data_IF_397428670926
#
_entry.id   IF_397428670926
#
_cell.length_a   1.000
_cell.length_b   1.000
_cell.length_c   1.000
_cell.angle_alpha   90.00
_cell.angle_beta   90.00
_cell.angle_gamma   90.00
#
_symmetry.space_group_name_H-M   'P 1'
#
loop_
_entity.id
_entity.type
_entity.pdbx_description
1 polymer ?
#
# COMPACT_ATOMS: atom_id res chain seq x y z
N UNK A 1 -10.58 1.02 22.58
CA UNK A 1 -10.69 1.73 21.61
C UNK A 1 -9.57 2.14 20.87
N UNK A 2 -9.48 1.79 19.50
CA UNK A 2 -8.40 2.01 18.86
C UNK A 2 -8.52 3.47 18.07
N UNK A 3 -7.54 4.31 18.56
CA UNK A 3 -7.34 5.78 17.95
C UNK A 3 -7.29 5.75 15.94
N UNK A 4 -8.12 6.52 15.51
CA UNK A 4 -7.53 7.47 14.12
C UNK A 4 -6.21 8.25 14.92
N UNK A 5 -5.32 8.37 13.40
CA UNK A 5 -3.81 9.04 13.74
C UNK A 5 -4.86 10.24 13.65
N UNK A 6 -4.44 11.25 15.10
CA UNK A 6 -4.74 12.88 14.89
C UNK A 6 -3.77 13.73 15.82
N UNK A 7 -3.71 14.63 15.11
CA UNK A 7 -2.24 15.36 16.00
C UNK A 7 -0.84 15.13 15.30
N UNK A 8 -0.43 15.46 16.31
CA UNK A 8 1.44 15.55 16.12
C UNK A 8 1.69 14.18 16.22
N UNK A 9 1.09 12.92 17.08
CA UNK A 9 1.15 11.59 16.98
C UNK A 9 2.02 11.34 15.65
N UNK A 10 3.25 10.48 15.86
CA UNK A 10 4.20 9.36 15.41
C UNK A 10 3.19 8.73 13.86
N UNK A 11 3.46 9.33 12.90
CA UNK A 11 3.01 8.47 11.09
C UNK A 11 3.26 7.09 11.12
N UNK A 12 1.64 6.54 11.15
CA UNK A 12 1.04 5.15 10.75
C UNK A 12 0.66 5.21 9.38
N UNK A 13 1.42 4.78 8.68
CA UNK A 13 1.34 4.30 7.05
C UNK A 13 0.01 3.33 6.59
N UNK A 14 0.68 2.01 7.25
CA UNK A 14 -0.32 0.93 7.17
C UNK A 14 -1.81 0.70 7.95
N UNK A 15 -1.85 1.37 8.64
CA UNK A 15 -3.51 1.53 9.38
C UNK A 15 -3.86 2.86 8.43
N UNK A 16 -3.35 3.99 8.24
CA UNK A 16 -4.13 4.75 7.35
C UNK A 16 -4.57 4.07 6.03
N UNK A 17 -3.35 3.34 5.41
CA UNK A 17 -4.23 2.57 4.54
C UNK A 17 -5.10 1.34 4.48
N UNK A 18 -4.81 0.79 5.43
CA UNK A 18 -6.30 -0.08 6.22
C UNK A 18 -7.75 0.64 6.10
N UNK A 19 -7.51 1.66 6.48
CA UNK A 19 -9.07 2.80 6.49
C UNK A 19 -9.14 2.87 5.22
N UNK A 20 -8.16 3.31 4.59
CA UNK A 20 -8.86 3.64 3.11
C UNK A 20 -9.20 2.39 2.41
N UNK A 21 -8.77 1.56 2.56
CA UNK A 21 -9.48 0.11 2.20
C UNK A 21 -10.96 0.02 2.71
N UNK A 22 -11.02 0.35 3.70
CA UNK A 22 -12.33 0.15 4.36
C UNK A 22 -13.38 1.19 3.72
N UNK A 23 -13.20 2.58 4.02
CA UNK A 23 -13.52 3.67 3.65
C UNK A 23 -13.94 3.31 1.81
N UNK A 24 -13.27 3.13 0.90
CA UNK A 24 -13.93 3.14 -0.47
C UNK A 24 -14.47 1.95 -0.69
N UNK A 25 -14.60 0.66 0.36
CA UNK A 25 -15.97 -0.35 -0.23
C UNK A 25 -17.04 0.35 0.77
N UNK A 26 -17.27 1.36 1.31
CA UNK A 26 -18.67 1.95 1.74
C UNK A 26 -18.56 2.86 0.89
N UNK A 27 -18.01 3.51 -0.63
CA UNK A 27 -18.68 4.12 -1.72
C UNK A 27 -18.93 3.47 -2.82
N UNK A 28 -18.27 2.36 -2.96
CA UNK A 28 -18.26 1.49 -4.39
C UNK A 28 -17.63 0.30 -4.22
N UNK A 29 -18.31 -0.93 -4.59
CA UNK A 29 -17.88 -2.34 -4.74
C UNK A 29 -16.51 -2.41 -5.02
N UNK A 30 -15.28 -1.83 -5.09
CA UNK A 30 -13.83 -2.00 -5.68
C UNK A 30 -13.06 -3.40 -5.75
N UNK A 31 -12.97 -3.72 -6.81
CA UNK A 31 -11.77 -5.30 -6.56
C UNK A 31 -10.69 -4.96 -6.54
N UNK A 32 -10.11 -3.76 -6.52
CA UNK A 32 -8.36 -3.39 -6.81
C UNK A 32 -8.09 -2.15 -6.29
N UNK A 33 -7.29 -2.36 -5.43
CA UNK A 33 -6.20 -0.95 -4.76
C UNK A 33 -5.32 -1.34 -5.26
N UNK A 34 -5.07 -0.01 -5.05
CA UNK A 34 -3.69 0.88 -5.49
C UNK A 34 -3.26 1.39 -4.34
N UNK A 35 -1.73 1.26 -3.66
CA UNK A 35 -1.41 1.83 -2.59
C UNK A 35 -0.51 2.30 -2.71
N UNK A 36 -0.35 3.85 -3.07
CA UNK A 36 0.57 4.70 -3.63
C UNK A 36 1.43 5.87 -2.32
N UNK A 37 2.77 6.26 -2.20
CA UNK A 37 2.93 7.30 -1.46
C UNK A 37 2.85 8.38 -2.59
N UNK A 38 2.22 9.64 -1.94
CA UNK A 38 2.06 10.57 -2.86
C UNK A 38 3.39 11.71 -3.31
N UNK A 39 4.44 11.29 -2.98
CA UNK A 39 5.41 11.47 -3.72
C UNK A 39 6.50 10.88 -4.50
N UNK A 40 5.83 9.69 -4.89
CA UNK A 40 5.94 8.53 -5.79
C UNK A 40 5.53 8.65 -6.98
N UNK A 41 6.40 9.64 -8.27
CA UNK A 41 5.89 9.51 -9.40
C UNK A 41 6.37 8.86 -10.62
N UNK A 42 5.12 7.62 -11.33
CA UNK A 42 5.84 6.51 -12.52
C UNK A 42 5.90 7.73 -13.63
N UNK A 43 7.52 6.73 -14.21
CA UNK A 43 8.43 7.36 -15.01
C UNK A 43 7.75 7.09 -16.44
N UNK A 44 7.06 5.75 -16.65
CA UNK A 44 6.26 5.41 -17.80
C UNK A 44 4.83 5.18 -17.91
N UNK A 45 4.29 5.21 -18.73
CA UNK A 45 2.84 4.93 -18.65
C UNK A 45 2.50 3.94 -18.72
N UNK A 46 3.43 2.69 -19.36
CA UNK A 46 3.39 1.26 -19.85
C UNK A 46 2.90 0.48 -18.44
N UNK A 47 3.59 1.36 -17.27
CA UNK A 47 3.03 0.56 -16.14
C UNK A 47 1.94 1.10 -15.32
N UNK A 48 1.17 0.18 -16.24
CA UNK A 48 -0.23 0.26 -15.65
C UNK A 48 -1.04 0.25 -14.13
N UNK A 49 -1.87 1.03 -13.95
CA UNK A 49 -2.09 0.84 -12.25
C UNK A 49 -3.03 -0.23 -11.88
N UNK A 50 -3.18 -1.29 -11.87
CA UNK A 50 -4.24 -2.50 -11.89
C UNK A 50 -3.49 -3.39 -11.42
N UNK A 51 -4.60 -4.32 -10.65
CA UNK A 51 -4.27 -5.19 -10.12
C UNK A 51 -4.04 -7.13 -11.30
N UNK A 52 -3.39 -7.59 -10.35
CA UNK A 52 -2.80 -8.93 -11.12
C UNK A 52 -3.08 -9.91 -10.19
N UNK A 53 -3.25 -11.59 -11.03
CA UNK A 53 -3.34 -12.71 -10.45
C UNK A 53 -3.03 -12.99 -9.05
N UNK A 54 -1.08 -11.90 -9.05
CA UNK A 54 -0.21 -11.78 -7.80
C UNK A 54 -0.16 -10.65 -7.19
N UNK A 55 0.13 -10.16 -6.24
CA UNK A 55 0.12 -9.11 -5.64
C UNK A 55 1.53 -7.58 -6.29
N UNK A 56 1.02 -6.58 -6.89
CA UNK A 56 1.91 -6.28 -7.56
C UNK A 56 2.50 -5.21 -6.54
N UNK A 57 4.02 -5.33 -7.08
CA UNK A 57 5.04 -4.18 -6.89
C UNK A 57 5.46 -3.08 -8.03
N UNK A 58 5.02 -2.13 -7.58
CA UNK A 58 4.97 -0.62 -9.27
C UNK A 58 6.59 -0.51 -8.80
N UNK A 59 6.95 0.39 -7.70
CA UNK A 59 8.01 1.49 -8.11
C UNK A 59 9.25 0.06 -7.25
N UNK A 60 9.24 -0.32 -8.50
CA UNK A 60 10.71 -1.34 -8.39
C UNK A 60 12.50 -0.37 -8.75
N UNK A 61 12.08 0.31 -8.94
CA UNK A 61 13.57 1.10 -9.50
C UNK A 61 13.13 2.67 -9.39
N UNK A 62 13.84 3.16 -7.97
CA UNK A 62 14.12 4.73 -7.94
C UNK A 62 14.72 5.16 -7.63
N UNK A 63 14.59 6.43 -7.90
CA UNK A 63 15.82 7.19 -8.26
C UNK A 63 16.52 7.67 -6.78
N UNK A 64 15.80 7.33 -5.86
CA UNK A 64 16.35 7.73 -4.44
C UNK A 64 17.71 6.45 -4.04
N UNK A 65 17.10 5.54 -4.68
CA UNK A 65 17.92 4.02 -4.44
C UNK A 65 18.69 3.55 -6.02
N UNK A 66 19.46 4.44 -6.86
CA UNK A 66 19.68 4.62 -7.69
C UNK A 66 19.16 3.69 -9.15
N UNK A 67 17.64 3.68 -9.03
CA UNK A 67 16.82 3.29 -10.03
C UNK A 67 17.48 1.42 -9.86
N UNK A 68 17.83 0.89 -8.48
CA UNK A 68 17.55 -0.62 -8.35
C UNK A 68 16.31 -0.79 -7.33
N UNK A 69 15.98 -2.24 -7.39
CA UNK A 69 15.58 -3.12 -6.37
C UNK A 69 16.71 -2.62 -5.03
N UNK A 70 15.90 -2.25 -3.51
CA UNK A 70 16.96 -2.42 -2.39
C UNK A 70 17.56 -3.87 -2.32
N UNK A 71 16.13 -4.61 -2.10
CA UNK A 71 16.26 -6.07 -1.34
C UNK A 71 15.52 -6.75 -2.06
N UNK A 72 15.42 -8.26 -2.22
CA UNK A 72 14.47 -8.73 -3.02
C UNK A 72 12.79 -9.03 -2.61
N UNK A 73 12.83 -8.70 -1.44
CA UNK A 73 11.77 -8.68 -0.53
C UNK A 73 11.31 -7.31 -0.04
N UNK A 74 11.88 -6.17 -0.98
CA UNK A 74 11.29 -5.23 -0.63
C UNK A 74 9.76 -4.79 -1.72
N UNK A 75 8.96 -4.20 -0.80
CA UNK A 75 7.53 -3.79 -0.98
C UNK A 75 6.84 -2.64 -0.80
N UNK A 76 7.83 -1.82 -0.81
CA UNK A 76 7.54 -0.02 -0.57
C UNK A 76 7.39 0.37 -1.66
N UNK A 77 6.78 2.00 -1.06
CA UNK A 77 6.35 3.26 -2.16
C UNK A 77 5.24 2.68 -2.45
N UNK A 78 5.06 2.18 -3.92
CA UNK A 78 3.43 2.21 -4.50
C UNK A 78 3.20 -0.13 -5.05
N UNK A 79 2.12 -0.23 -4.46
CA UNK A 79 1.68 -1.76 -4.59
C UNK A 79 0.36 -1.64 -5.32
N UNK A 80 0.16 -2.75 -5.41
CA UNK A 80 -1.37 -2.92 -5.88
C UNK A 80 -2.04 -4.37 -5.20
N UNK A 81 -3.44 -4.77 -4.72
CA UNK A 81 -3.66 -5.71 -4.34
C UNK A 81 -5.40 -5.69 -4.85
N UNK A 82 -5.50 -7.21 -4.96
CA UNK A 82 -7.05 -7.00 -5.48
C UNK A 82 -7.99 -7.20 -3.81
N UNK A 83 -9.17 -6.82 -3.95
CA UNK A 83 -9.52 -7.36 -2.72
C UNK A 83 -9.48 -8.80 -2.48
N UNK A 84 -9.47 -9.73 -3.14
CA UNK A 84 -9.56 -11.15 -2.25
C UNK A 84 -8.20 -10.70 -1.89
N UNK A 85 -6.53 -10.90 -2.55
CA UNK A 85 -5.64 -11.12 -1.81
C UNK A 85 -5.10 -9.90 -0.35
N UNK A 86 -5.72 -8.82 -0.70
CA UNK A 86 -6.13 -7.91 0.21
C UNK A 86 -6.46 -8.44 1.62
N UNK A 87 -7.80 -8.78 1.46
CA UNK A 87 -8.33 -9.73 2.42
C UNK A 87 -7.67 -10.95 3.37
N UNK A 88 -6.91 -11.67 2.11
CA UNK A 88 -6.28 -13.16 2.40
C UNK A 88 -5.29 -12.77 3.03
N UNK A 89 -4.59 -11.50 3.07
CA UNK A 89 -3.51 -10.87 4.16
C UNK A 89 -3.93 -10.89 5.34
N UNK A 90 -5.20 -10.93 5.10
CA UNK A 90 -6.01 -9.86 6.91
C UNK A 90 -5.09 -8.24 6.93
N UNK A 91 -5.32 -7.81 5.41
CA UNK A 91 -4.46 -6.27 5.29
C UNK A 91 -3.11 -5.52 5.87
N UNK A 92 -2.83 -4.62 6.01
CA UNK A 92 -1.43 -4.19 6.02
C UNK A 92 -1.52 -3.83 7.87
N UNK A 93 -0.54 -3.93 8.53
CA UNK A 93 -0.02 -4.20 10.22
C UNK A 93 -0.48 -2.57 10.71
N UNK A 94 -1.10 -2.77 12.22
CA UNK A 94 -1.62 -1.84 12.47
C UNK A 94 -0.34 -0.99 13.43
N UNK A 95 0.53 -1.96 13.98
CA UNK A 95 1.54 -1.06 14.96
C UNK A 95 2.75 -0.85 14.62
N UNK A 96 2.55 -0.68 13.72
CA UNK A 96 4.07 -0.18 12.78
C UNK A 96 3.87 1.58 13.01
N UNK A 97 4.34 2.28 14.29
CA UNK A 97 4.31 3.75 14.49
C UNK A 97 5.79 4.14 14.05
N UNK A 98 5.58 5.33 13.68
CA UNK A 98 7.09 6.12 12.75
C UNK A 98 7.37 5.60 11.19
N UNK A 99 8.73 5.76 11.15
CA UNK A 99 9.23 4.79 9.86
C UNK A 99 9.92 3.70 9.58
N UNK A 100 9.31 2.75 8.72
CA UNK A 100 9.73 1.44 8.39
C UNK A 100 9.76 0.43 9.26
N UNK A 101 9.29 -0.81 8.53
CA UNK A 101 9.56 -2.28 8.58
C UNK A 101 8.01 -2.57 8.44
N UNK A 102 6.99 -1.49 8.00
CA UNK A 102 5.43 -2.31 7.47
C UNK A 102 5.54 -2.64 6.20
N UNK A 103 6.43 -2.32 5.47
CA UNK A 103 6.80 -3.11 3.97
C UNK A 103 7.34 -4.16 4.03
N UNK A 104 7.78 -4.70 5.01
CA UNK A 104 8.68 -5.87 4.95
C UNK A 104 7.40 -7.17 5.69
N UNK A 105 6.61 -6.47 6.72
CA UNK A 105 5.57 -7.64 7.31
C UNK A 105 4.70 -7.85 6.15
N UNK A 106 4.02 -6.69 5.65
CA UNK A 106 3.47 -6.90 4.11
C UNK A 106 3.83 -7.85 3.41
N UNK A 107 5.40 -7.55 3.12
CA UNK A 107 5.46 -8.92 1.75
C UNK A 107 5.71 -10.19 2.93
N UNK A 108 6.44 -10.18 3.98
CA UNK A 108 6.09 -11.74 4.87
C UNK A 108 4.39 -12.29 4.28
N UNK A 109 3.55 -11.26 5.17
CA UNK A 109 2.17 -11.80 5.25
C UNK A 109 2.04 -12.46 3.70
N UNK A 110 2.03 -11.75 2.29
CA UNK A 110 1.96 -12.37 1.14
C UNK A 110 2.87 -13.08 1.04
N UNK A 111 3.74 -13.64 1.34
CA UNK A 111 4.88 -14.89 0.77
C UNK A 111 4.10 -16.12 1.86
N UNK A 112 3.68 -15.93 3.35
CA UNK A 112 2.96 -16.96 4.11
C UNK A 112 1.84 -17.25 3.67
N UNK A 113 0.81 -16.73 2.90
CA UNK A 113 -0.48 -17.23 2.16
C UNK A 113 -0.47 -17.45 1.31
N UNK A 114 1.03 -18.14 0.87
CA UNK A 114 1.53 -18.54 -0.57
C UNK A 114 1.33 -17.94 -1.95
N UNK A 115 1.25 -16.35 -1.73
CA UNK A 115 1.37 -15.03 -3.22
C UNK A 115 2.92 -15.07 -3.13
N UNK A 116 2.88 -14.51 -4.59
CA UNK A 116 4.27 -14.25 -4.78
C UNK A 116 4.35 -12.89 -5.14
N UNK A 117 5.18 -11.81 -5.39
CA UNK A 117 5.35 -10.66 -5.48
C UNK A 117 5.44 -10.26 -6.94
N UNK A 118 4.51 -10.29 -8.05
CA UNK A 118 4.95 -9.83 -9.32
C UNK A 118 5.43 -8.19 -9.75
N UNK A 119 5.95 -8.02 -10.00
CA UNK A 119 7.00 -6.28 -10.81
C UNK A 119 6.53 -6.17 -12.33
N UNK A 120 6.88 -5.44 -12.87
CA UNK A 120 7.07 -5.01 -14.19
C UNK A 120 8.64 -5.05 -14.40
N UNK A 121 8.72 -5.22 -16.02
CA UNK A 121 10.05 -5.06 -16.08
C UNK A 121 10.68 -3.52 -15.47
N UNK A 122 11.74 -3.73 -15.34
CA UNK A 122 13.12 -2.75 -14.93
C UNK A 122 12.71 -0.81 -15.50
N UNK A 123 12.83 -1.10 -16.75
CA UNK A 123 12.73 0.07 -17.51
C UNK A 123 11.50 0.58 -17.36
N UNK A 124 10.39 -0.23 -17.23
CA UNK A 124 8.84 0.60 -16.79
C UNK A 124 8.36 0.75 -15.69
N UNK A 125 8.76 -0.24 -14.60
CA UNK A 125 8.99 0.43 -12.75
C UNK A 125 10.11 1.64 -12.53
N UNK A 126 10.12 2.44 -13.60
CA UNK A 126 10.87 3.56 -12.84
C UNK A 126 9.81 4.15 -11.94
N UNK A 127 10.54 5.19 -10.97
CA UNK A 127 10.26 6.34 -9.93
C UNK A 127 10.76 7.52 -10.04
N UNK A 128 9.92 8.39 -9.92
CA UNK A 128 11.08 9.85 -9.28
C UNK A 128 10.21 10.03 -8.08
N UNK A 129 11.24 9.94 -7.08
CA UNK A 129 10.53 10.64 -5.69
C UNK A 129 10.67 12.29 -5.50
N UNK A 130 9.55 12.75 -5.31
CA UNK A 130 9.65 14.16 -5.49
C UNK A 130 10.02 14.44 -3.97
N UNK A 131 11.65 15.76 -4.05
CA UNK A 131 12.17 16.00 -2.85
C UNK A 131 11.32 16.36 -1.66
N UNK A 132 11.32 16.38 -0.66
CA UNK A 132 11.35 16.58 0.42
C UNK A 132 12.12 16.52 1.96
N UNK A 133 12.19 17.31 2.30
CA UNK A 133 13.22 17.43 4.00
C UNK A 133 12.24 16.12 4.75
N UNK A 134 13.25 15.51 5.42
CA UNK A 134 12.61 14.64 6.46
C UNK A 134 12.17 15.09 7.52
N UNK A 135 10.45 14.89 7.70
CA UNK A 135 9.47 15.19 8.50
C UNK A 135 10.81 14.59 10.36
N UNK A 136 10.85 15.58 10.96
CA UNK A 136 10.39 15.56 11.98
C UNK A 136 10.17 15.10 13.43
N UNK A 137 8.86 14.59 12.65
CA UNK A 137 8.16 13.46 13.85
C UNK A 137 7.74 12.38 13.16
N UNK A 138 8.83 11.75 12.14
CA UNK A 138 8.68 10.40 11.89
C UNK A 138 9.97 9.71 12.03
N UNK A 139 10.25 9.69 13.22
CA UNK A 139 11.49 9.31 13.78
C UNK A 139 11.58 7.07 13.32
N UNK A 140 12.81 6.62 13.29
CA UNK A 140 13.16 5.10 12.66
C UNK A 140 12.02 4.45 14.02
N UNK A 141 10.93 3.48 13.43
CA UNK A 141 10.17 2.94 14.38
C UNK A 141 11.07 1.80 15.44
N UNK A 142 10.93 1.74 16.09
CA UNK A 142 12.15 0.94 17.19
C UNK A 142 11.64 -0.35 16.78
N UNK A 143 11.16 -0.85 16.40
CA UNK A 143 10.27 -2.37 16.10
C UNK A 143 10.53 -2.65 14.33
N UNK A 144 11.69 -2.02 13.87
CA UNK A 144 11.86 -2.40 12.78
C UNK A 144 12.06 -3.74 12.26
N UNK A 145 12.87 -4.47 12.79
CA UNK A 145 13.13 -5.64 12.71
C UNK A 145 11.76 -7.03 13.42
N UNK A 146 11.08 -7.65 12.62
CA UNK A 146 10.87 -9.43 12.96
C UNK A 146 9.51 -9.37 13.80
N UNK A 147 8.43 -8.53 13.61
CA UNK A 147 7.47 -9.16 13.86
C UNK A 147 6.02 -9.16 12.95
N UNK A 148 5.92 -10.52 12.15
CA UNK A 148 4.35 -10.92 12.24
C UNK A 148 3.35 -10.08 12.87
N UNK A 149 2.69 -9.26 12.86
CA UNK A 149 1.70 -8.63 13.93
C UNK A 149 0.43 -9.09 13.58
N UNK A 150 0.04 -8.99 14.23
CA UNK A 150 -1.60 -9.14 15.14
C UNK A 150 -2.52 -8.87 13.91
N UNK A 151 -3.74 -10.42 14.03
CA UNK A 151 -5.25 -9.86 12.79
C UNK A 151 -5.63 -8.40 12.74
N UNK A 152 -5.41 -7.61 11.58
CA UNK A 152 -5.97 -6.53 11.35
C UNK A 152 -6.73 -6.31 11.33
N UNK A 153 -7.89 -6.93 10.04
CA UNK A 153 -9.11 -6.26 9.38
C UNK A 153 -10.16 -5.76 10.47
N UNK A 154 -10.31 -7.14 11.44
CA UNK A 154 -11.24 -7.06 12.77
C UNK A 154 -11.46 -5.89 13.60
N UNK A 155 -9.66 -5.16 13.44
CA UNK A 155 -10.06 -4.12 14.58
C UNK A 155 -10.29 -2.93 13.64
N UNK A 156 -10.24 -3.10 12.49
CA UNK A 156 -10.19 -1.51 12.02
C UNK A 156 -12.23 -0.87 11.44
N UNK A 157 -13.06 -2.41 11.60
CA UNK A 157 -14.00 -2.18 11.52
C UNK A 157 -14.82 -1.38 12.83
N UNK A 158 -14.11 -0.85 13.54
CA UNK A 158 -14.80 0.12 14.41
C UNK A 158 -14.74 1.67 14.60
N UNK A 159 -13.95 1.80 13.57
CA UNK A 159 -13.93 3.19 13.15
C UNK A 159 -15.20 3.83 11.93
N UNK A 160 -15.94 5.22 13.29
CA UNK A 160 -17.00 5.73 12.72
C UNK A 160 -16.51 7.35 11.78
N UNK A 161 -15.55 6.77 10.66
CA UNK A 161 -15.52 8.17 9.85
C UNK A 161 -16.31 8.99 10.06
N UNK A 162 -16.57 9.94 11.04
CA UNK A 162 -17.79 10.94 10.93
C UNK A 162 -17.38 11.97 9.94
N UNK A 163 -18.34 11.93 9.58
CA UNK A 163 -18.41 13.24 7.73
C UNK A 163 -17.99 14.49 8.28
N UNK A 164 -16.54 14.88 7.95
CA UNK A 164 -16.27 16.29 7.41
C UNK A 164 -14.80 16.35 7.54
N UNK A 165 -13.86 15.12 7.21
CA UNK A 165 -12.77 15.15 6.67
C UNK A 165 -12.19 15.06 5.10
N UNK A 166 -12.20 15.94 4.46
CA UNK A 166 -11.42 15.74 3.10
C UNK A 166 -10.23 14.83 3.00
N UNK A 167 -10.12 13.80 3.40
CA UNK A 167 -8.73 12.55 3.10
C UNK A 167 -8.44 12.93 1.63
N UNK A 168 -7.39 13.54 1.97
CA UNK A 168 -6.29 13.31 0.48
C UNK A 168 -5.72 11.66 0.54
N UNK A 169 -6.47 10.99 0.63
CA UNK A 169 -5.95 9.73 0.54
C UNK A 169 -5.83 9.88 -1.43
N UNK A 170 -4.50 10.37 -1.53
CA UNK A 170 -4.10 9.97 -3.18
C UNK A 170 -3.95 8.46 -3.34
N UNK A 171 -5.18 7.82 -3.40
CA UNK A 171 -5.33 6.44 -3.90
C UNK A 171 -5.91 6.25 -5.65
N UNK A 172 -4.93 5.96 -6.49
CA UNK A 172 -6.09 6.03 -7.80
C UNK A 172 -6.56 4.52 -7.85
N UNK A 173 -7.83 4.66 -7.39
CA UNK A 173 -8.43 3.50 -7.40
C UNK A 173 -9.01 3.39 -9.12
N UNK A 174 -8.30 2.12 -9.59
CA UNK A 174 -9.12 1.94 -10.98
C UNK A 174 -10.12 0.60 -10.83
N UNK A 175 -11.56 0.81 -11.51
CA UNK A 175 -12.32 0.00 -11.68
C UNK A 175 -11.41 -0.85 -12.99
N UNK A 176 -11.47 -2.50 -12.67
CA UNK A 176 -11.16 -3.44 -13.70
C UNK A 176 -12.53 -4.13 -14.66
N UNK A 177 -13.17 -3.32 -15.59
CA UNK A 177 -14.29 -3.97 -16.49
C UNK A 177 -14.09 -5.04 -17.01
N UNK A 178 -14.01 -6.10 -16.49
CA UNK A 178 -14.18 -7.69 -17.50
C UNK A 178 -15.21 -7.54 -18.20
N UNK A 179 -15.03 -7.01 -19.20
CA UNK A 179 -15.64 -7.10 -20.33
C UNK A 179 -14.70 -8.19 -21.61
N UNK A 180 -15.21 -9.63 -20.99
CA UNK A 180 -14.84 -10.51 -22.36
C UNK A 180 -16.48 -11.16 -23.31
N UNK A 181 -16.61 -9.89 -24.00
CA UNK A 181 -17.79 -10.12 -24.83
C UNK A 181 -16.99 -9.95 -26.41
N UNK A 182 -16.80 -11.86 -27.22
CA UNK A 182 -16.40 -11.57 -28.24
C UNK A 182 -17.58 -11.25 -29.49
N UNK A 183 -16.64 -10.44 -29.72
CA UNK A 183 -17.59 -9.48 -31.29
C UNK A 183 -17.10 -10.57 -32.55
N UNK A 184 -18.35 -11.30 -32.67
CA UNK A 184 -17.80 -12.27 -34.42
C UNK A 184 -18.25 -10.67 -35.50
#
# INVERSE_FOLDING_TARGET
MERLQLGEDSFNRAKLLNVGFLEALKEVDYDCFIFSDVDLIPMDDRNLYHCYEQPRHFAIAMDKFGFRLPYAGYFGGVSGLSRTQFMKINGFPNEYWGWGGEDDDIYNRITLNGMKVSRPDVRIGRYRMIKHDRDKHNEPNPQRRGQISAPVLQAVSLLRVSEQQHFAISGIISRSTASGDSVR
#
